data_IF_253790856179
#
_entry.id   IF_253790856179
#
_cell.length_a   1.000
_cell.length_b   1.000
_cell.length_c   1.000
_cell.angle_alpha   90.00
_cell.angle_beta   90.00
_cell.angle_gamma   90.00
#
_symmetry.space_group_name_H-M   'P 1'
#
loop_
_entity.id
_entity.type
_entity.pdbx_description
1 polymer ?
#
# COMPACT_ATOMS: atom_id res chain seq x y z
N UNK A 1 -76.63 12.59 61.39
CA UNK A 1 -77.32 11.00 61.84
C UNK A 1 -77.18 10.07 60.60
N UNK A 2 -76.89 9.13 60.83
CA UNK A 2 -77.26 8.09 59.83
C UNK A 2 -77.02 7.58 58.56
N UNK A 3 -76.27 6.53 57.73
CA UNK A 3 -75.92 5.29 57.97
C UNK A 3 -75.68 4.91 56.57
N UNK A 4 -74.20 4.02 56.27
CA UNK A 4 -74.34 3.08 55.74
C UNK A 4 -74.75 2.60 54.08
N UNK A 5 -73.52 2.17 52.93
CA UNK A 5 -73.71 1.24 52.33
C UNK A 5 -74.63 0.75 51.99
N UNK A 6 -74.49 0.69 50.51
CA UNK A 6 -74.70 -0.70 49.88
C UNK A 6 -73.92 -0.89 48.40
N UNK A 7 -73.43 -1.88 47.79
CA UNK A 7 -72.97 -1.89 46.64
C UNK A 7 -73.87 -2.94 45.95
N UNK A 8 -74.03 -3.21 44.40
CA UNK A 8 -74.14 -4.26 43.74
C UNK A 8 -73.67 -4.33 41.94
N UNK A 9 -73.26 -5.02 41.28
CA UNK A 9 -72.37 -5.24 40.21
C UNK A 9 -74.00 -5.86 39.11
N UNK A 10 -73.93 -4.93 38.28
CA UNK A 10 -73.25 -5.93 36.86
C UNK A 10 -73.46 -5.57 35.76
N UNK A 11 -73.03 -5.79 34.44
CA UNK A 11 -73.56 -6.21 32.96
C UNK A 11 -72.66 -5.43 32.41
N UNK A 12 -71.81 -6.29 31.13
CA UNK A 12 -71.31 -5.95 29.73
C UNK A 12 -71.15 -5.24 28.87
N UNK A 13 -70.93 -4.30 28.12
CA UNK A 13 -70.99 -3.41 27.32
C UNK A 13 -70.35 -4.04 26.02
N UNK A 14 -71.07 -4.58 25.15
CA UNK A 14 -70.54 -4.77 23.63
C UNK A 14 -70.20 -3.96 22.38
N UNK A 15 -68.74 -3.77 22.45
CA UNK A 15 -68.34 -2.73 21.71
C UNK A 15 -68.21 -3.54 20.52
N UNK A 16 -68.25 -2.95 19.24
CA UNK A 16 -68.70 -3.52 18.08
C UNK A 16 -67.08 -3.06 17.33
N UNK A 17 -65.78 -3.86 16.95
CA UNK A 17 -64.46 -4.16 16.47
C UNK A 17 -64.71 -3.68 15.11
N UNK A 18 -64.14 -2.13 14.51
CA UNK A 18 -63.98 -1.73 13.56
C UNK A 18 -62.81 -2.78 12.62
N UNK A 19 -62.71 -3.18 11.20
CA UNK A 19 -61.80 -3.73 10.93
C UNK A 19 -60.86 -2.84 10.32
N UNK A 20 -59.26 -2.44 10.56
CA UNK A 20 -58.24 -1.27 10.11
C UNK A 20 -57.50 -2.49 8.86
N UNK A 21 -57.94 -2.11 7.62
CA UNK A 21 -56.37 -2.88 7.02
C UNK A 21 -55.20 -2.64 6.98
N UNK A 22 -54.37 -2.70 7.55
CA UNK A 22 -52.88 -2.53 7.57
C UNK A 22 -52.70 -2.39 6.58
N UNK A 23 -51.80 -1.75 5.59
CA UNK A 23 -50.94 -1.95 4.44
C UNK A 23 -49.79 -1.79 4.94
N UNK A 24 -48.94 -2.78 4.99
CA UNK A 24 -47.64 -3.34 5.58
C UNK A 24 -46.94 -2.94 4.11
N UNK A 25 -46.58 -1.62 4.57
CA UNK A 25 -44.78 -1.36 3.04
C UNK A 25 -43.63 -1.46 3.94
N UNK A 26 -43.23 -2.81 3.60
CA UNK A 26 -41.97 -3.30 3.88
C UNK A 26 -41.66 -2.31 3.48
N UNK A 27 -40.50 -1.30 4.23
CA UNK A 27 -39.42 -0.83 4.34
C UNK A 27 -37.77 -1.87 4.38
N UNK A 28 -37.00 -1.70 3.16
CA UNK A 28 -35.75 -2.37 2.94
C UNK A 28 -34.56 -0.93 3.76
N UNK A 29 -34.41 -2.02 5.04
CA UNK A 29 -33.43 -0.44 6.11
C UNK A 29 -31.98 -1.26 5.10
N UNK A 30 -31.69 -0.64 4.18
CA UNK A 30 -29.97 -0.97 3.78
C UNK A 30 -29.43 -0.40 5.44
N UNK A 31 -28.96 -1.06 6.08
CA UNK A 31 -27.85 -0.94 6.93
C UNK A 31 -26.58 -0.80 6.12
N UNK A 32 -25.99 0.43 6.42
CA UNK A 32 -24.91 0.87 5.66
C UNK A 32 -23.52 0.27 6.94
N UNK A 33 -23.04 -0.85 6.33
CA UNK A 33 -21.70 -1.20 6.96
C UNK A 33 -20.76 -0.16 7.21
N UNK A 34 -20.43 0.45 7.90
CA UNK A 34 -19.08 1.39 8.21
C UNK A 34 -18.42 0.80 7.27
N UNK A 35 -17.30 1.25 6.58
CA UNK A 35 -16.53 1.02 5.51
C UNK A 35 -15.31 0.75 6.43
N UNK A 36 -15.34 -0.67 6.49
CA UNK A 36 -14.04 -0.75 7.55
C UNK A 36 -12.78 -0.07 6.44
N UNK A 37 -12.54 1.10 6.80
CA UNK A 37 -11.35 1.64 6.46
C UNK A 37 -9.81 0.81 6.92
N UNK A 38 -9.46 0.25 6.45
CA UNK A 38 -8.59 -0.56 6.62
C UNK A 38 -7.29 0.34 6.98
N UNK A 39 -7.16 0.04 8.09
CA UNK A 39 -6.12 0.76 9.13
C UNK A 39 -4.68 -0.04 8.58
N UNK A 40 -4.10 0.95 7.67
CA UNK A 40 -3.00 0.82 7.32
C UNK A 40 -2.45 0.43 8.58
N UNK A 41 -1.21 -1.03 8.30
CA UNK A 41 -0.28 -1.64 9.65
C UNK A 41 0.68 0.01 9.79
N UNK A 42 0.59 -0.23 11.02
CA UNK A 42 1.88 0.77 11.66
C UNK A 42 3.15 0.18 10.88
N UNK A 43 3.84 1.04 11.01
CA UNK A 43 5.29 0.68 10.37
C UNK A 43 5.65 0.48 11.70
N UNK A 44 6.78 -0.11 11.55
CA UNK A 44 7.76 -0.80 12.80
C UNK A 44 9.00 -0.69 12.23
N UNK A 45 10.11 -0.33 13.29
CA UNK A 45 11.45 -0.07 12.76
C UNK A 45 12.19 -0.46 14.27
N UNK A 46 13.23 -1.70 14.38
CA UNK A 46 13.94 -1.68 15.88
C UNK A 46 15.56 -1.91 15.06
N UNK A 47 16.44 -1.47 15.84
CA UNK A 47 18.06 -2.31 16.13
C UNK A 47 18.20 -3.05 17.28
N UNK A 48 19.42 -3.59 16.86
CA UNK A 48 19.77 -4.51 18.40
C UNK A 48 20.67 -4.32 18.73
N UNK A 49 21.83 -2.92 18.01
CA UNK A 49 22.82 -2.24 18.94
C UNK A 49 22.63 -0.85 18.56
N UNK A 50 22.41 -0.03 19.28
CA UNK A 50 22.09 -0.43 20.40
C UNK A 50 20.04 -0.61 20.32
N UNK A 51 19.65 -1.31 21.26
CA UNK A 51 18.74 -2.07 21.49
C UNK A 51 17.38 -0.78 21.26
N UNK A 52 16.90 -0.92 20.16
CA UNK A 52 15.73 0.48 19.73
C UNK A 52 14.47 0.20 19.42
N UNK A 53 13.11 0.53 19.63
CA UNK A 53 11.67 0.08 18.84
C UNK A 53 11.17 1.70 18.68
N UNK A 54 10.40 1.33 17.27
CA UNK A 54 9.64 2.19 16.32
C UNK A 54 8.73 1.85 16.03
N UNK A 55 7.31 2.59 16.70
CA UNK A 55 6.53 2.57 16.02
C UNK A 55 5.30 3.52 15.06
N UNK A 56 5.13 3.68 14.40
CA UNK A 56 4.60 4.78 13.38
C UNK A 56 2.81 4.37 13.30
N UNK A 57 2.18 4.31 13.88
CA UNK A 57 0.54 4.37 14.10
C UNK A 57 -0.14 5.59 13.08
N UNK A 58 -1.70 5.26 13.08
CA UNK A 58 -2.43 6.32 12.04
C UNK A 58 -1.93 8.23 12.86
N UNK A 59 -1.98 7.54 14.51
CA UNK A 59 -2.18 8.93 14.74
C UNK A 59 -1.07 9.13 16.18
N UNK A 60 -0.28 8.18 16.29
CA UNK A 60 1.08 8.19 16.82
C UNK A 60 2.09 7.31 16.34
N UNK A 61 3.70 8.36 16.64
CA UNK A 61 4.90 8.10 16.58
C UNK A 61 5.64 7.67 17.79
N UNK A 62 6.01 6.32 18.60
CA UNK A 62 6.60 5.89 19.59
C UNK A 62 7.35 5.22 19.30
N UNK A 63 8.57 5.74 20.23
CA UNK A 63 10.24 5.61 19.99
C UNK A 63 10.54 4.51 21.52
N UNK A 64 11.09 3.61 21.78
CA UNK A 64 11.72 3.34 22.74
C UNK A 64 13.07 2.58 22.69
N UNK A 65 14.22 2.85 23.86
CA UNK A 65 15.19 2.05 23.89
C UNK A 65 15.34 2.23 25.49
N UNK A 66 15.88 1.10 26.25
CA UNK A 66 16.78 0.69 26.84
C UNK A 66 17.52 1.41 28.10
N UNK A 67 16.67 1.75 29.18
CA UNK A 67 17.48 3.11 30.38
C UNK A 67 17.34 4.35 29.37
N UNK A 68 15.99 4.52 28.87
CA UNK A 68 15.45 5.56 28.06
C UNK A 68 13.93 6.25 28.86
N UNK A 69 13.43 7.33 28.70
CA UNK A 69 12.29 7.46 28.81
C UNK A 69 11.83 7.39 27.41
N UNK A 70 10.74 6.50 27.16
CA UNK A 70 9.96 6.70 25.66
C UNK A 70 9.05 8.47 25.29
N UNK A 71 9.38 8.10 24.01
CA UNK A 71 9.21 9.79 23.55
C UNK A 71 8.11 9.15 22.61
N UNK A 72 6.87 9.83 22.80
CA UNK A 72 5.63 9.71 21.60
C UNK A 72 5.47 11.21 21.30
N UNK A 73 4.91 11.11 19.84
CA UNK A 73 4.51 12.03 19.41
C UNK A 73 3.31 12.27 18.37
N UNK A 74 2.71 13.12 18.03
CA UNK A 74 1.64 13.23 16.95
C UNK A 74 2.46 12.29 15.93
N UNK A 75 2.13 11.48 15.15
CA UNK A 75 2.37 11.17 13.30
C UNK A 75 2.47 12.32 12.26
N UNK A 76 3.55 12.82 11.93
CA UNK A 76 3.38 13.86 11.10
C UNK A 76 3.10 13.02 9.81
N UNK A 77 2.58 14.05 8.84
CA UNK A 77 2.49 14.03 7.21
C UNK A 77 4.40 13.11 7.07
N UNK A 78 3.77 11.90 6.27
CA UNK A 78 5.06 11.73 5.36
C UNK A 78 5.50 12.27 4.51
N UNK A 79 6.70 12.63 4.49
CA UNK A 79 7.45 12.82 3.00
C UNK A 79 8.00 12.05 2.40
N UNK A 80 7.50 11.74 0.95
CA UNK A 80 7.99 10.83 0.39
C UNK A 80 9.34 11.18 -0.65
N UNK A 81 10.50 10.75 -0.60
CA UNK A 81 11.74 10.87 -0.87
C UNK A 81 11.63 9.90 -1.89
N UNK A 82 12.86 10.27 -2.96
CA UNK A 82 13.12 9.09 -4.07
C UNK A 82 13.98 7.47 -3.05
N UNK A 83 14.83 7.45 -2.32
CA UNK A 83 14.91 6.37 -1.23
C UNK A 83 13.99 5.71 -0.18
N UNK A 84 13.31 6.40 0.38
CA UNK A 84 12.01 6.11 0.88
C UNK A 84 11.66 7.10 1.81
N UNK A 85 10.57 7.06 2.79
CA UNK A 85 9.99 8.16 3.51
C UNK A 85 10.56 8.62 4.83
N UNK A 86 10.31 9.42 4.92
CA UNK A 86 10.54 10.31 5.94
C UNK A 86 9.46 11.13 6.73
N UNK A 87 9.72 10.83 8.33
CA UNK A 87 8.76 11.69 9.04
C UNK A 87 10.22 12.70 10.10
N UNK A 88 9.39 13.74 9.91
CA UNK A 88 9.74 14.84 10.34
C UNK A 88 9.24 15.50 11.55
N UNK A 89 9.57 15.33 13.22
CA UNK A 89 8.63 16.09 14.42
C UNK A 89 10.27 16.78 14.75
N UNK A 90 9.75 17.93 15.70
CA UNK A 90 10.44 17.92 16.67
C UNK A 90 11.57 17.40 17.47
N UNK A 91 10.96 15.96 17.68
CA UNK A 91 11.65 15.36 18.74
C UNK A 91 12.15 13.81 17.99
N UNK A 92 11.77 13.59 17.32
CA UNK A 92 11.19 11.88 16.40
C UNK A 92 11.48 12.73 15.13
N UNK A 93 12.94 12.47 14.12
CA UNK A 93 13.34 12.22 12.87
C UNK A 93 13.52 10.80 11.84
N UNK A 94 12.82 10.37 11.19
CA UNK A 94 12.80 9.00 10.56
C UNK A 94 13.42 9.20 9.21
N UNK A 95 14.32 8.53 9.01
CA UNK A 95 14.18 8.45 7.16
C UNK A 95 14.66 7.02 6.99
N UNK A 96 14.10 6.44 5.65
CA UNK A 96 14.00 5.11 5.55
C UNK A 96 14.64 5.25 4.16
N UNK A 97 15.75 4.17 3.84
CA UNK A 97 15.55 4.03 2.91
C UNK A 97 15.61 2.52 1.93
N UNK A 98 14.36 2.30 1.14
CA UNK A 98 13.98 0.89 0.84
C UNK A 98 15.56 0.01 0.53
N UNK A 99 16.06 -0.52 1.27
CA UNK A 99 17.33 -1.73 1.46
C UNK A 99 16.76 -2.66 2.07
N UNK A 100 17.29 -3.67 1.19
CA UNK A 100 17.27 -4.90 2.38
C UNK A 100 18.67 -4.73 3.89
N UNK A 101 17.58 -4.76 4.78
CA UNK A 101 18.55 -4.56 6.18
C UNK A 101 18.37 -6.14 6.93
N UNK A 102 19.34 -6.79 7.30
CA UNK A 102 19.31 -7.43 8.44
C UNK A 102 19.75 -7.70 9.79
N UNK A 103 18.95 -7.92 10.61
CA UNK A 103 19.07 -7.72 11.89
C UNK A 103 20.50 -8.17 13.13
N UNK A 104 21.35 -9.14 11.58
CA UNK A 104 22.51 -9.45 12.38
C UNK A 104 22.23 -11.12 13.16
N UNK A 105 20.70 -10.98 13.75
CA UNK A 105 20.53 -11.94 14.70
C UNK A 105 19.73 -13.13 14.66
N UNK A 106 18.69 -12.66 13.31
CA UNK A 106 17.42 -13.68 13.36
C UNK A 106 17.21 -14.11 12.30
N UNK A 107 18.15 -14.35 11.49
CA UNK A 107 18.05 -14.51 9.58
C UNK A 107 16.84 -13.62 9.15
N UNK A 108 15.99 -12.50 10.42
CA UNK A 108 15.34 -11.95 9.26
C UNK A 108 15.90 -11.08 8.41
N UNK A 109 14.82 -11.12 7.03
CA UNK A 109 15.53 -9.96 6.23
C UNK A 109 14.58 -8.39 6.71
N UNK A 110 14.43 -7.36 6.13
CA UNK A 110 13.60 -6.22 6.68
C UNK A 110 13.63 -5.85 5.05
N UNK A 111 12.68 -4.90 4.71
CA UNK A 111 12.30 -3.93 3.50
C UNK A 111 13.67 -2.72 3.46
N UNK A 112 13.59 -2.58 4.77
CA UNK A 112 14.06 -0.89 5.26
C UNK A 112 14.89 -0.65 5.82
N UNK A 113 16.38 -0.15 5.22
CA UNK A 113 17.16 0.33 6.39
C UNK A 113 16.73 1.85 7.01
N UNK A 114 16.47 1.95 8.09
CA UNK A 114 15.96 2.67 8.99
C UNK A 114 16.95 3.62 9.62
N UNK A 115 17.24 5.10 9.61
CA UNK A 115 17.55 6.35 10.78
C UNK A 115 16.89 6.50 11.66
N UNK A 116 16.82 6.89 12.68
CA UNK A 116 15.88 7.20 13.40
C UNK A 116 16.99 8.13 13.99
N UNK A 117 16.36 9.91 14.46
CA UNK A 117 16.90 10.33 15.26
C UNK A 117 15.70 11.23 16.76
N UNK A 118 16.59 10.77 17.32
CA UNK A 118 15.44 10.79 19.05
C UNK A 118 16.41 12.27 20.08
N UNK A 119 16.05 13.38 19.95
CA UNK A 119 16.23 14.07 20.71
C UNK A 119 17.79 14.53 21.02
N UNK A 120 18.00 14.72 19.51
CA UNK A 120 19.67 14.50 19.09
C UNK A 120 20.46 13.36 18.91
N UNK A 121 19.73 12.71 19.40
CA UNK A 121 20.83 11.03 19.12
C UNK A 121 20.47 10.18 18.20
N UNK A 122 21.32 9.58 17.45
CA UNK A 122 20.93 8.92 16.26
C UNK A 122 21.23 7.46 16.37
N UNK A 123 20.03 6.52 15.76
CA UNK A 123 19.65 5.21 16.06
C UNK A 123 19.71 4.47 14.15
N UNK A 124 20.41 3.44 14.24
CA UNK A 124 20.54 2.67 13.24
C UNK A 124 19.71 1.43 13.22
N UNK A 125 18.92 1.06 12.41
CA UNK A 125 18.25 -0.66 12.54
C UNK A 125 17.18 -0.59 11.26
N UNK A 126 16.84 -1.77 11.11
CA UNK A 126 15.93 -2.38 10.12
C UNK A 126 14.46 -2.14 10.42
N UNK A 127 13.70 -1.78 9.14
CA UNK A 127 12.25 -1.50 9.28
C UNK A 127 11.48 -2.01 8.24
N UNK A 128 10.20 -1.92 7.94
CA UNK A 128 9.43 -2.35 6.67
C UNK A 128 8.82 -3.85 7.24
N UNK A 129 7.99 -4.31 6.43
CA UNK A 129 7.98 -5.79 5.68
C UNK A 129 9.17 -6.36 6.12
N UNK A 130 8.60 -7.70 7.13
CA UNK A 130 9.87 -8.90 6.79
C UNK A 130 9.84 -9.17 5.71
N UNK A 131 10.48 -9.51 5.22
CA UNK A 131 11.01 -10.08 3.91
C UNK A 131 11.29 -11.88 3.87
N UNK A 132 10.51 -12.56 3.62
CA UNK A 132 10.81 -14.23 3.55
C UNK A 132 12.33 -14.19 2.30
N UNK A 133 13.34 -14.74 2.35
CA UNK A 133 14.27 -15.30 1.61
C UNK A 133 13.79 -15.86 0.47
N UNK A 134 12.26 -16.55 0.24
CA UNK A 134 11.47 -16.55 -0.68
C UNK A 134 11.06 -16.28 -1.32
N UNK A 135 10.09 -15.06 -0.85
CA UNK A 135 9.89 -13.41 -1.91
C UNK A 135 10.71 -13.11 -2.66
N UNK A 136 12.13 -12.72 -2.23
CA UNK A 136 12.87 -12.65 -3.29
C UNK A 136 13.06 -12.81 -4.42
N UNK A 137 12.33 -13.71 -5.27
CA UNK A 137 11.66 -14.17 -6.44
C UNK A 137 10.40 -13.08 -6.66
N UNK A 138 9.43 -13.28 -5.44
CA UNK A 138 7.83 -13.02 -5.72
C UNK A 138 7.53 -11.90 -5.69
N UNK A 139 8.69 -10.77 -5.38
CA UNK A 139 8.69 -9.49 -5.08
C UNK A 139 8.03 -8.31 -6.17
N UNK A 140 8.18 -9.08 -7.11
CA UNK A 140 7.41 -8.28 -8.51
C UNK A 140 6.58 -8.97 -9.58
N UNK A 141 6.84 -10.44 -8.99
CA UNK A 141 5.63 -11.43 -9.92
C UNK A 141 4.38 -10.84 -9.79
N UNK A 142 3.69 -10.85 -10.76
CA UNK A 142 2.22 -10.51 -11.14
C UNK A 142 2.33 -9.76 -12.57
N UNK A 143 0.82 -9.19 -12.68
CA UNK A 143 0.35 -8.27 -13.41
C UNK A 143 0.54 -7.29 -13.20
N UNK A 144 0.75 -6.02 -14.04
CA UNK A 144 1.07 -4.68 -13.34
C UNK A 144 0.58 -3.37 -14.53
N UNK A 145 -0.17 -2.32 -14.23
CA UNK A 145 0.02 -1.06 -15.27
C UNK A 145 1.10 -0.47 -15.15
N UNK A 146 1.71 0.04 -15.93
CA UNK A 146 2.05 1.51 -15.62
C UNK A 146 1.50 2.56 -16.15
N UNK A 147 2.02 3.53 -14.81
CA UNK A 147 0.99 4.45 -14.38
C UNK A 147 1.93 5.42 -15.09
N UNK A 148 3.11 5.61 -14.71
CA UNK A 148 4.18 7.14 -15.16
C UNK A 148 5.23 6.87 -15.58
N UNK A 149 6.21 7.19 -15.99
CA UNK A 149 7.05 7.45 -16.72
C UNK A 149 8.06 8.80 -16.04
N UNK A 150 9.47 8.70 -15.42
CA UNK A 150 9.81 10.25 -15.33
C UNK A 150 9.11 10.42 -14.20
N UNK A 151 7.93 10.02 -13.41
CA UNK A 151 6.57 11.10 -13.15
C UNK A 151 5.95 11.42 -13.40
N UNK A 152 5.59 11.61 -14.77
CA UNK A 152 4.83 12.14 -15.44
C UNK A 152 3.84 10.67 -15.88
N UNK A 153 2.53 10.85 -15.72
CA UNK A 153 1.35 9.87 -16.24
C UNK A 153 1.84 9.46 -17.76
N UNK A 154 1.27 8.32 -17.98
CA UNK A 154 1.26 7.79 -19.45
C UNK A 154 0.07 8.70 -19.93
N UNK A 155 -0.11 8.56 -21.46
CA UNK A 155 -0.95 9.60 -22.24
C UNK A 155 -2.09 9.05 -22.06
N UNK A 156 -3.27 9.80 -22.35
CA UNK A 156 -4.89 9.41 -21.77
C UNK A 156 -5.15 8.78 -22.99
N UNK A 157 -5.74 7.32 -22.58
CA UNK A 157 -6.23 6.63 -24.04
C UNK A 157 -5.22 5.53 -24.46
N UNK A 158 -3.82 5.32 -23.12
CA UNK A 158 -3.10 4.24 -23.77
C UNK A 158 -3.28 3.23 -22.22
N UNK A 159 -2.86 2.24 -22.06
CA UNK A 159 -2.92 1.30 -21.09
C UNK A 159 -1.68 0.88 -20.99
N UNK A 160 -0.67 1.14 -21.00
CA UNK A 160 0.85 -0.19 -21.09
C UNK A 160 0.75 -0.70 -19.71
N UNK A 161 1.18 -1.80 -20.20
CA UNK A 161 1.36 -2.91 -18.70
C UNK A 161 2.25 -3.92 -18.89
N UNK A 162 2.75 -4.64 -17.92
CA UNK A 162 3.67 -5.26 -17.30
C UNK A 162 3.19 -6.46 -16.81
N UNK A 163 3.59 -8.25 -17.11
CA UNK A 163 3.65 -8.83 -16.46
C UNK A 163 4.79 -9.69 -16.00
N UNK A 164 5.54 -9.82 -14.98
CA UNK A 164 6.53 -10.88 -14.65
C UNK A 164 5.92 -12.15 -13.89
N UNK A 165 6.23 -12.94 -14.51
CA UNK A 165 5.99 -14.54 -14.36
C UNK A 165 6.99 -15.52 -14.51
N UNK A 166 7.24 -16.29 -13.46
CA UNK A 166 8.33 -17.02 -13.58
C UNK A 166 9.65 -17.10 -14.40
N UNK A 167 10.52 -16.08 -14.53
CA UNK A 167 11.55 -14.76 -15.05
C UNK A 167 11.10 -15.38 -16.56
N UNK A 168 9.73 -15.14 -16.56
CA UNK A 168 9.20 -14.52 -18.20
C UNK A 168 8.67 -12.75 -18.24
N UNK A 169 9.09 -12.24 -19.01
CA UNK A 169 8.64 -10.72 -19.29
C UNK A 169 7.34 -10.25 -20.27
N UNK A 170 6.56 -10.08 -20.01
CA UNK A 170 5.63 -9.40 -20.92
C UNK A 170 4.73 -8.33 -20.90
N UNK A 171 4.29 -8.17 -22.12
CA UNK A 171 3.25 -6.61 -21.53
C UNK A 171 2.77 -6.04 -23.29
N UNK A 172 2.36 -4.78 -23.01
CA UNK A 172 2.00 -3.72 -23.60
C UNK A 172 3.00 -2.39 -23.70
N UNK A 173 3.75 -2.05 -24.81
CA UNK A 173 4.44 -0.76 -24.41
C UNK A 173 3.94 0.54 -24.88
N UNK A 174 2.43 0.21 -25.16
CA UNK A 174 1.66 1.45 -25.56
C UNK A 174 1.26 1.12 -27.15
N UNK A 175 2.81 1.00 -27.81
CA UNK A 175 2.07 0.87 -29.61
C UNK A 175 2.06 -0.85 -29.82
N UNK A 176 3.63 -0.95 -29.04
CA UNK A 176 3.59 -2.71 -29.53
C UNK A 176 3.36 -3.79 -28.00
N UNK A 177 3.57 -4.70 -28.50
CA UNK A 177 3.70 -6.08 -27.24
C UNK A 177 4.95 -6.62 -27.45
N UNK A 178 5.40 -6.50 -25.81
CA UNK A 178 7.20 -7.03 -25.97
C UNK A 178 6.96 -8.24 -24.97
N UNK A 179 7.99 -9.79 -25.47
CA UNK A 179 8.17 -10.40 -24.28
C UNK A 179 9.54 -10.68 -24.23
N UNK A 180 10.19 -11.27 -23.18
CA UNK A 180 11.21 -12.12 -23.03
C UNK A 180 11.70 -12.58 -21.96
N UNK A 181 12.59 -12.97 -21.54
CA UNK A 181 12.68 -13.36 -20.10
C UNK A 181 13.68 -12.02 -18.91
N UNK A 182 13.75 -12.34 -17.51
CA UNK A 182 14.05 -11.35 -17.07
C UNK A 182 14.83 -12.50 -15.87
N UNK A 183 15.90 -11.25 -15.53
CA UNK A 183 16.24 -11.94 -14.11
C UNK A 183 15.68 -10.61 -12.75
N UNK A 184 15.54 -11.51 -11.49
CA UNK A 184 15.58 -10.52 -10.49
C UNK A 184 16.17 -10.91 -9.26
N UNK A 185 17.03 -10.46 -8.82
CA UNK A 185 17.82 -10.55 -7.95
C UNK A 185 18.36 -9.63 -6.74
N UNK A 186 18.34 -9.91 -5.32
CA UNK A 186 18.59 -9.00 -4.60
C UNK A 186 17.98 -7.30 -4.66
N UNK A 187 16.56 -7.14 -5.33
CA UNK A 187 15.91 -5.63 -5.64
C UNK A 187 16.49 -5.32 -6.81
N UNK A 188 17.07 -5.85 -7.75
CA UNK A 188 17.42 -5.82 -9.39
C UNK A 188 16.67 -6.62 -10.06
N UNK A 189 16.30 -5.92 -11.19
CA UNK A 189 15.60 -6.46 -12.59
C UNK A 189 17.07 -6.38 -13.36
N UNK A 190 16.94 -7.14 -14.23
CA UNK A 190 17.42 -7.39 -15.65
C UNK A 190 16.76 -8.01 -16.51
N UNK A 191 15.95 -7.37 -17.67
CA UNK A 191 15.69 -7.76 -18.83
C UNK A 191 16.41 -8.42 -19.38
N UNK A 192 16.16 -9.94 -20.42
CA UNK A 192 16.96 -10.53 -21.45
C UNK A 192 16.47 -9.63 -23.06
N UNK A 193 17.35 -9.72 -23.82
CA UNK A 193 16.68 -9.16 -25.18
C UNK A 193 15.14 -9.59 -25.49
N UNK A 194 14.44 -8.30 -25.29
CA UNK A 194 13.40 -8.02 -25.57
C UNK A 194 12.77 -8.73 -26.75
N UNK A 195 11.88 -9.43 -27.46
CA UNK A 195 11.08 -9.11 -28.78
C UNK A 195 9.96 -8.66 -28.55
N UNK A 196 10.19 -7.72 -29.86
CA UNK A 196 8.39 -6.71 -29.88
C UNK A 196 8.18 -6.89 -31.35
N UNK A 197 6.66 -6.60 -31.28
CA UNK A 197 5.69 -6.44 -33.05
C UNK A 197 6.43 -5.45 -33.51
N UNK A 198 6.11 -5.34 -34.73
CA UNK A 198 6.80 -4.11 -35.67
C UNK A 198 5.26 -3.26 -35.86
N UNK A 199 4.57 -2.60 -34.98
CA UNK A 199 3.15 -2.34 -35.64
C UNK A 199 4.00 -0.92 -35.06
N UNK A 200 3.31 0.31 -36.42
CA UNK A 200 3.63 1.77 -36.17
C UNK A 200 2.70 2.36 -36.07
N UNK A 201 2.54 2.94 -34.78
CA UNK A 201 0.99 3.81 -34.33
C UNK A 201 1.08 4.92 -35.43
N UNK A 202 -0.49 5.28 -35.74
CA UNK A 202 -0.42 6.62 -36.11
C UNK A 202 -0.20 8.20 -35.02
N UNK A 203 -0.71 7.67 -33.78
CA UNK A 203 -0.33 8.48 -32.85
C UNK A 203 0.67 8.13 -32.44
N UNK A 204 1.67 9.72 -32.60
CA UNK A 204 3.05 9.52 -32.19
C UNK A 204 3.39 9.59 -30.81
N UNK A 205 2.20 9.94 -29.50
CA UNK A 205 2.36 9.48 -28.34
C UNK A 205 2.83 8.09 -28.27
N UNK A 206 1.97 7.01 -28.59
CA UNK A 206 2.24 5.96 -28.38
C UNK A 206 3.09 5.30 -28.67
N UNK A 207 4.44 5.81 -29.98
CA UNK A 207 6.09 5.64 -30.45
C UNK A 207 6.84 5.86 -29.15
N UNK A 208 6.38 7.13 -28.99
CA UNK A 208 7.52 7.82 -27.84
C UNK A 208 7.20 7.37 -26.46
N UNK A 209 6.51 6.85 -25.58
CA UNK A 209 5.69 6.19 -24.88
C UNK A 209 6.23 4.18 -24.98
N UNK A 210 6.07 3.84 -26.12
CA UNK A 210 6.92 2.48 -26.29
C UNK A 210 8.55 3.16 -25.86
N UNK A 211 9.03 3.78 -26.48
CA UNK A 211 10.28 3.39 -26.84
C UNK A 211 11.03 4.42 -25.29
N UNK A 212 10.28 5.08 -24.32
CA UNK A 212 10.53 5.60 -23.61
C UNK A 212 10.39 3.80 -22.74
N UNK A 213 9.44 3.04 -22.62
CA UNK A 213 9.29 2.23 -21.28
C UNK A 213 10.64 0.98 -22.19
N UNK A 214 10.87 0.71 -23.53
CA UNK A 214 11.63 -0.47 -24.03
C UNK A 214 12.69 -0.28 -23.38
N UNK A 215 13.47 1.26 -23.28
CA UNK A 215 14.64 1.55 -23.23
C UNK A 215 14.83 1.88 -21.87
N UNK A 216 13.86 1.97 -20.80
CA UNK A 216 14.17 1.53 -19.66
C UNK A 216 14.56 -0.13 -19.10
N UNK A 217 13.62 -1.06 -19.81
CA UNK A 217 13.47 -1.94 -19.76
C UNK A 217 14.80 -3.21 -19.88
N UNK A 218 15.62 -2.30 -20.84
CA UNK A 218 16.83 -2.83 -21.45
C UNK A 218 18.40 -2.28 -20.78
N UNK A 219 17.77 -1.49 -19.46
CA UNK A 219 18.89 -1.40 -17.98
C UNK A 219 18.91 -1.71 -17.25
N UNK A 220 19.75 -2.27 -16.73
CA UNK A 220 19.77 -2.68 -15.12
C UNK A 220 18.34 -1.71 -14.34
N UNK A 221 17.55 -2.00 -13.51
CA UNK A 221 16.63 -1.23 -12.97
C UNK A 221 16.76 -1.83 -11.83
N UNK A 222 16.77 -0.78 -10.59
CA UNK A 222 17.04 -1.06 -9.15
C UNK A 222 15.21 -1.34 -8.94
N UNK A 223 14.86 -2.13 -7.95
CA UNK A 223 13.03 -1.96 -7.67
C UNK A 223 12.89 -1.21 -6.14
N UNK A 224 11.94 -1.07 -6.12
CA UNK A 224 11.15 -0.49 -4.86
C UNK A 224 9.83 -0.80 -4.93
N UNK A 225 9.34 -0.84 -3.87
CA UNK A 225 7.77 -1.05 -3.44
C UNK A 225 7.57 0.20 -2.63
N UNK A 226 6.27 0.60 -3.14
CA UNK A 226 5.96 1.49 -1.94
C UNK A 226 4.58 1.22 -0.68
N UNK A 227 4.29 1.91 0.44
CA UNK A 227 3.32 1.37 0.99
C UNK A 227 1.94 1.47 0.30
N UNK A 228 1.69 2.01 -0.78
CA UNK A 228 0.37 2.32 -1.29
C UNK A 228 0.39 0.30 -2.44
N UNK A 229 1.63 -0.38 -2.36
CA UNK A 229 1.79 -1.65 -2.95
C UNK A 229 2.14 -1.38 -4.52
N UNK A 230 2.50 0.46 -5.00
CA UNK A 230 3.32 0.36 -6.35
C UNK A 230 5.11 0.03 -6.30
N UNK A 231 5.28 -0.68 -7.56
CA UNK A 231 6.38 -0.94 -7.43
C UNK A 231 6.87 0.66 -8.44
N UNK A 232 8.56 0.96 -7.75
CA UNK A 232 8.86 1.91 -8.34
C UNK A 232 10.53 1.10 -9.22
N UNK A 233 10.71 1.50 -10.39
CA UNK A 233 11.93 0.90 -10.93
C UNK A 233 12.93 1.79 -11.87
N UNK A 234 13.76 1.85 -11.41
CA UNK A 234 15.00 2.86 -11.49
C UNK A 234 15.78 2.58 -11.89
N UNK A 235 16.60 3.35 -12.97
CA UNK A 235 17.95 2.67 -13.67
C UNK A 235 18.71 3.67 -12.97
N UNK A 236 20.34 3.36 -13.61
CA UNK A 236 21.40 4.37 -13.00
C UNK A 236 21.27 5.56 -13.13
N UNK A 237 20.66 6.58 -14.15
CA UNK A 237 20.26 7.88 -14.69
C UNK A 237 19.57 8.23 -13.78
N UNK A 238 19.02 7.68 -12.95
CA UNK A 238 17.47 8.07 -12.06
C UNK A 238 16.08 8.50 -12.82
N UNK A 239 15.91 7.63 -14.54
CA UNK A 239 14.74 7.72 -14.80
C UNK A 239 13.65 6.47 -13.93
N UNK A 240 12.47 6.71 -13.71
CA UNK A 240 11.55 5.98 -13.17
C UNK A 240 10.79 5.32 -13.96
N UNK A 241 10.01 4.61 -13.73
CA UNK A 241 9.00 3.74 -14.30
C UNK A 241 7.98 3.22 -13.00
N UNK A 242 6.73 4.06 -12.70
CA UNK A 242 5.68 3.17 -11.87
C UNK A 242 4.35 1.98 -12.08
N UNK A 243 5.06 1.32 -11.65
CA UNK A 243 3.68 0.03 -11.89
C UNK A 243 2.84 0.04 -10.88
N UNK A 244 1.55 -0.26 -11.34
CA UNK A 244 0.17 -0.26 -10.47
C UNK A 244 -0.37 -1.70 -10.57
N UNK A 245 -0.60 -2.62 -9.12
CA UNK A 245 -1.12 -3.88 -9.42
C UNK A 245 -2.30 -3.49 -10.14
N UNK A 246 -2.20 -4.81 -11.15
CA UNK A 246 -3.68 -4.97 -12.07
C UNK A 246 -4.48 -5.70 -11.15
N UNK A 247 -5.94 -5.12 -10.48
CA UNK A 247 -6.32 -5.90 -10.07
C UNK A 247 -7.19 -6.86 -10.87
N UNK A 248 -7.02 -8.24 -10.83
CA UNK A 248 -7.95 -9.31 -10.83
C UNK A 248 -9.36 -8.52 -11.02
N UNK A 249 -9.80 -8.34 -11.77
CA UNK A 249 -11.29 -8.74 -12.27
C UNK A 249 -12.20 -10.28 -11.83
#
# INVERSE_FOLDING_TARGET
MKRSAARWKSGPTRSSSMRLKIIATAGLLIAALPAQAQTARPYQASGTEPFWSLTIAARTMRFEAPGRRTVTVKTPRVIHGFAGEMWQTRRINVNTVHKLCTDGMSDRSYSDTVTVKVDGRTYQGCGGDVTDPADRGSAIEGAWRIEALSGRPVARGTAPSVTFRDGHISGNASCNRFNGSYGFVRGRLSAGALATTRMACTERVKNVQESAILGLFAEKLTVSRNRAGKLVLTNAAGRTMTLTPERRR
#
